data_IF_216697557944
#
_entry.id   IF_216697557944
#
_cell.length_a   1.000
_cell.length_b   1.000
_cell.length_c   1.000
_cell.angle_alpha   90.00
_cell.angle_beta   90.00
_cell.angle_gamma   90.00
#
_symmetry.space_group_name_H-M   'P 1'
#
loop_
_entity.id
_entity.type
_entity.pdbx_description
1 polymer ?
#
# COMPACT_ATOMS: atom_id res chain seq x y z
N UNK A 1 -16.50 -24.86 -47.29
CA UNK A 1 -16.47 -25.14 -45.84
C UNK A 1 -17.37 -23.88 -45.53
N UNK A 2 -18.64 -23.81 -45.40
CA UNK A 2 -19.52 -22.69 -44.96
C UNK A 2 -19.07 -21.50 -44.11
N UNK A 3 -19.10 -20.31 -44.29
CA UNK A 3 -19.04 -19.10 -43.39
C UNK A 3 -19.77 -19.11 -42.37
N UNK A 4 -20.61 -20.05 -42.30
CA UNK A 4 -21.43 -20.60 -40.45
C UNK A 4 -20.54 -21.39 -39.48
N UNK A 5 -19.77 -22.45 -40.41
CA UNK A 5 -18.85 -23.26 -39.50
C UNK A 5 -17.65 -22.22 -38.83
N UNK A 6 -17.43 -21.62 -39.38
CA UNK A 6 -16.27 -20.81 -39.06
C UNK A 6 -16.16 -19.71 -38.31
N UNK A 7 -17.94 -19.15 -37.94
CA UNK A 7 -18.23 -18.18 -36.70
C UNK A 7 -18.50 -19.25 -35.70
N UNK A 8 -18.79 -20.27 -36.12
CA UNK A 8 -19.00 -21.32 -35.05
C UNK A 8 -17.96 -21.77 -33.99
N UNK A 9 -16.97 -21.88 -34.80
CA UNK A 9 -15.41 -21.89 -34.13
C UNK A 9 -14.94 -20.80 -33.54
N UNK A 10 -15.20 -19.79 -34.22
CA UNK A 10 -14.55 -18.50 -33.47
C UNK A 10 -15.49 -18.24 -32.01
N UNK A 11 -16.81 -18.46 -32.08
CA UNK A 11 -17.42 -17.91 -30.79
C UNK A 11 -17.03 -19.53 -29.79
N UNK A 12 -17.13 -20.75 -30.36
CA UNK A 12 -16.53 -21.59 -29.45
C UNK A 12 -15.17 -21.22 -28.51
N UNK A 13 -14.41 -20.75 -29.73
CA UNK A 13 -13.23 -20.13 -29.25
C UNK A 13 -12.92 -19.65 -28.10
N UNK A 14 -13.73 -18.51 -28.53
CA UNK A 14 -14.00 -17.04 -27.57
C UNK A 14 -14.54 -17.24 -26.02
N UNK A 15 -15.65 -18.14 -26.26
CA UNK A 15 -16.53 -18.72 -25.10
C UNK A 15 -15.63 -19.30 -24.02
N UNK A 16 -14.55 -20.39 -24.71
CA UNK A 16 -13.29 -21.12 -23.67
C UNK A 16 -12.69 -20.20 -23.04
N UNK A 17 -12.10 -19.47 -24.11
CA UNK A 17 -11.09 -18.69 -23.09
C UNK A 17 -11.52 -17.63 -22.23
N UNK A 18 -12.55 -16.88 -22.34
CA UNK A 18 -13.61 -16.05 -21.62
C UNK A 18 -14.67 -16.83 -20.09
N UNK A 19 -14.60 -17.57 -20.36
CA UNK A 19 -14.87 -19.13 -19.14
C UNK A 19 -12.81 -19.50 -18.36
N UNK A 20 -12.12 -19.48 -19.07
CA UNK A 20 -10.91 -19.78 -18.23
C UNK A 20 -10.57 -18.11 -17.45
N UNK A 21 -10.76 -17.12 -18.04
CA UNK A 21 -10.35 -15.76 -17.88
C UNK A 21 -10.91 -15.75 -16.38
N UNK A 22 -12.23 -16.17 -16.66
CA UNK A 22 -13.39 -15.88 -15.25
C UNK A 22 -12.78 -16.74 -14.43
N UNK A 23 -12.69 -17.77 -14.34
CA UNK A 23 -12.62 -19.41 -13.48
C UNK A 23 -10.59 -18.85 -13.07
N UNK A 24 -9.83 -17.64 -13.76
CA UNK A 24 -8.28 -17.48 -13.26
C UNK A 24 -8.54 -16.44 -12.25
N UNK A 25 -9.84 -15.34 -12.71
CA UNK A 25 -9.65 -14.40 -12.02
C UNK A 25 -10.79 -14.54 -10.53
N UNK A 26 -11.55 -15.79 -10.87
CA UNK A 26 -12.51 -15.41 -9.43
C UNK A 26 -11.50 -17.01 -8.78
N UNK A 27 -10.52 -17.99 -9.01
CA UNK A 27 -9.33 -18.43 -8.36
C UNK A 27 -8.71 -17.88 -7.46
N UNK A 28 -8.37 -16.11 -8.24
CA UNK A 28 -7.15 -16.32 -7.84
C UNK A 28 -7.54 -15.12 -6.06
N UNK A 29 -8.83 -15.07 -5.75
CA UNK A 29 -9.37 -14.39 -4.44
C UNK A 29 -8.88 -15.42 -3.24
N UNK A 30 -9.09 -16.22 -3.44
CA UNK A 30 -8.63 -17.28 -1.86
C UNK A 30 -7.40 -17.45 -2.13
N UNK A 31 -6.52 -17.88 -3.04
CA UNK A 31 -5.01 -17.86 -2.89
C UNK A 31 -4.10 -16.41 -2.57
N UNK A 32 -4.79 -15.10 -2.70
CA UNK A 32 -3.93 -13.79 -2.61
C UNK A 32 -4.19 -13.77 -0.99
N UNK A 33 -5.35 -14.26 -0.18
CA UNK A 33 -5.17 -14.61 1.09
C UNK A 33 -4.18 -15.87 1.87
N UNK A 34 -4.57 -16.65 1.12
CA UNK A 34 -3.33 -17.56 2.19
C UNK A 34 -1.55 -16.77 1.85
N UNK A 35 -1.27 -16.61 0.90
CA UNK A 35 -0.13 -16.40 0.45
C UNK A 35 0.52 -14.81 1.03
N UNK A 36 -0.29 -14.10 1.31
CA UNK A 36 -0.16 -12.82 1.80
C UNK A 36 -0.59 -12.98 3.13
N UNK A 37 0.15 -13.58 4.41
CA UNK A 37 -0.50 -12.79 5.61
C UNK A 37 0.19 -11.64 5.47
N UNK A 38 -0.50 -10.40 5.58
CA UNK A 38 -0.56 -9.50 6.08
C UNK A 38 0.79 -9.13 6.54
N UNK A 39 1.81 -8.71 6.32
CA UNK A 39 2.72 -8.14 6.82
C UNK A 39 2.74 -7.53 7.97
N UNK A 40 3.20 -7.70 9.27
CA UNK A 40 2.46 -7.78 10.47
C UNK A 40 2.56 -5.63 10.61
N UNK A 41 1.87 -5.15 10.45
CA UNK A 41 1.48 -3.68 10.46
C UNK A 41 1.48 -3.76 11.68
N UNK A 42 1.87 -2.40 12.48
CA UNK A 42 1.20 -2.09 13.80
C UNK A 42 -0.15 -2.00 13.98
N UNK A 43 -0.43 -2.89 15.06
CA UNK A 43 -1.93 -3.56 15.35
C UNK A 43 -2.54 -1.95 16.22
N UNK A 44 -1.71 -1.22 16.42
CA UNK A 44 -2.64 0.02 17.23
C UNK A 44 -1.69 1.19 16.41
N UNK A 45 -2.33 2.51 16.62
CA UNK A 45 -2.07 3.85 16.20
C UNK A 45 -0.45 3.97 16.89
N UNK A 46 -0.45 3.53 18.11
CA UNK A 46 0.77 4.40 18.84
C UNK A 46 1.64 2.91 18.47
N UNK A 47 1.69 1.66 17.88
CA UNK A 47 2.87 1.19 17.38
C UNK A 47 3.04 1.26 15.93
N UNK A 48 2.17 2.40 15.34
CA UNK A 48 2.36 3.47 13.78
C UNK A 48 3.18 3.90 14.05
N UNK A 49 2.76 4.80 15.27
CA UNK A 49 3.89 6.16 15.95
C UNK A 49 5.48 5.45 15.93
N UNK A 50 5.25 4.67 16.76
CA UNK A 50 6.26 3.44 17.57
C UNK A 50 7.72 3.45 16.11
N UNK A 51 6.98 2.91 15.26
CA UNK A 51 7.20 2.19 14.01
C UNK A 51 8.13 3.03 13.02
N UNK A 52 7.31 4.72 13.19
CA UNK A 52 8.03 5.46 12.27
C UNK A 52 9.05 5.86 13.29
N UNK A 53 9.10 6.06 14.09
CA UNK A 53 10.25 6.62 14.96
C UNK A 53 11.45 6.07 14.54
N UNK A 54 11.44 4.47 14.16
CA UNK A 54 12.74 3.69 14.22
C UNK A 54 12.67 3.54 12.95
N UNK A 55 12.48 4.56 11.92
CA UNK A 55 12.68 4.67 10.42
C UNK A 55 13.86 4.63 9.89
N UNK A 56 14.31 3.62 8.74
CA UNK A 56 15.38 3.94 8.54
C UNK A 56 15.11 3.78 6.65
N UNK A 57 14.56 5.04 6.40
CA UNK A 57 14.41 5.40 5.16
C UNK A 57 15.39 6.16 4.36
N UNK A 58 16.10 6.29 3.11
CA UNK A 58 16.97 6.82 2.55
C UNK A 58 16.73 8.38 2.23
N UNK A 59 16.42 9.21 3.14
CA UNK A 59 15.75 10.63 2.98
C UNK A 59 16.74 11.44 2.01
N UNK A 60 17.36 10.81 1.25
CA UNK A 60 17.80 12.00 -0.04
C UNK A 60 17.24 11.18 -1.23
N UNK A 61 16.49 9.91 -1.31
CA UNK A 61 15.76 9.66 -2.82
C UNK A 61 14.20 10.48 -2.19
N UNK A 62 14.06 10.98 -3.41
CA UNK A 62 12.34 11.77 -3.67
C UNK A 62 11.20 11.20 -3.14
N UNK A 63 11.17 10.07 -3.43
CA UNK A 63 9.74 8.91 -2.79
C UNK A 63 10.58 8.81 -1.35
N UNK A 64 10.91 8.67 -0.85
CA UNK A 64 11.13 8.82 0.54
C UNK A 64 10.97 10.06 1.26
N UNK A 65 11.49 11.35 0.71
CA UNK A 65 11.22 12.45 1.46
C UNK A 65 9.61 12.61 1.15
N UNK A 66 8.75 12.26 0.29
CA UNK A 66 6.81 11.95 -0.09
C UNK A 66 6.72 11.63 0.75
N UNK A 67 7.26 9.87 1.27
CA UNK A 67 6.44 9.41 2.35
C UNK A 67 6.64 10.45 3.79
N UNK A 68 7.80 10.51 4.29
CA UNK A 68 8.12 11.30 5.16
C UNK A 68 7.16 12.35 6.05
N UNK A 69 7.22 13.49 4.36
CA UNK A 69 5.86 14.42 4.55
C UNK A 69 4.72 13.35 4.69
N UNK A 70 4.26 12.76 4.50
CA UNK A 70 3.55 12.33 4.19
C UNK A 70 2.96 11.14 5.66
N UNK A 71 3.88 10.97 6.42
CA UNK A 71 3.92 10.45 7.66
C UNK A 71 3.73 11.61 8.62
N UNK A 72 4.12 12.55 8.39
CA UNK A 72 4.19 13.53 9.39
C UNK A 72 2.96 14.26 9.41
N UNK A 73 2.10 14.46 8.16
CA UNK A 73 0.34 14.99 8.25
C UNK A 73 0.07 13.87 8.66
N UNK A 74 0.32 12.73 8.83
CA UNK A 74 -0.49 11.29 9.90
C UNK A 74 -0.77 11.29 10.62
N UNK A 75 0.59 11.82 11.39
CA UNK A 75 0.89 11.87 12.78
C UNK A 75 0.36 13.24 13.34
N UNK A 76 0.02 14.38 12.74
CA UNK A 76 -0.30 15.37 12.85
C UNK A 76 -1.90 15.18 13.29
N UNK A 77 -2.86 14.96 12.34
CA UNK A 77 -4.33 14.25 12.10
C UNK A 77 -4.53 13.42 13.22
N UNK A 78 -3.33 12.40 13.73
CA UNK A 78 -3.77 11.37 14.59
C UNK A 78 -3.68 11.67 15.94
N UNK A 79 -2.92 13.57 16.32
CA UNK A 79 -2.72 13.82 17.74
C UNK A 79 -4.05 14.74 17.54
N UNK A 80 -4.32 15.22 16.32
CA UNK A 80 -6.16 15.78 16.48
C UNK A 80 -7.48 15.06 17.36
N UNK A 81 -7.15 13.62 16.53
CA UNK A 81 -7.89 12.81 16.51
C UNK A 81 -7.96 12.08 17.79
N UNK A 82 -6.21 11.99 18.83
CA UNK A 82 -6.74 11.06 19.99
C UNK A 82 -5.39 11.97 20.39
N UNK A 83 -6.08 12.64 21.70
CA UNK A 83 -5.17 13.69 22.29
C UNK A 83 -4.58 12.75 23.46
N UNK A 84 -4.85 11.56 23.89
CA UNK A 84 -3.87 10.88 24.79
C UNK A 84 -2.30 10.47 23.76
N UNK A 85 -2.38 10.53 22.49
CA UNK A 85 -1.59 10.27 21.80
C UNK A 85 -0.70 11.83 21.08
N UNK A 86 -1.06 12.76 21.45
CA UNK A 86 -0.97 13.85 21.40
C UNK A 86 1.13 14.08 21.50
N UNK A 87 1.47 13.43 22.63
CA UNK A 87 2.67 13.93 23.18
C UNK A 87 4.12 13.28 21.52
N UNK A 88 3.33 11.72 21.67
CA UNK A 88 4.32 10.60 20.93
C UNK A 88 4.22 11.62 19.60
N UNK A 89 3.17 11.68 18.66
CA UNK A 89 2.58 11.91 17.41
C UNK A 89 3.85 13.34 17.16
N UNK A 90 3.80 14.09 18.08
CA UNK A 90 4.27 15.54 17.86
C UNK A 90 5.97 15.19 17.74
N UNK A 91 6.56 14.24 18.80
CA UNK A 91 7.81 13.99 18.62
C UNK A 91 8.34 12.97 17.67
N UNK A 92 7.24 12.09 16.89
CA UNK A 92 7.21 11.43 15.79
C UNK A 92 7.69 12.49 14.93
N UNK A 93 6.52 13.39 14.53
CA UNK A 93 6.20 14.65 13.58
C UNK A 93 8.20 15.11 13.52
N UNK A 94 8.63 15.49 14.76
CA UNK A 94 9.51 16.61 14.93
C UNK A 94 10.69 15.67 14.71
N UNK A 95 10.89 14.25 14.79
CA UNK A 95 12.05 12.96 14.41
C UNK A 95 12.01 12.80 13.24
N UNK A 96 11.01 13.07 12.31
CA UNK A 96 11.22 12.89 10.82
C UNK A 96 11.26 14.12 10.02
N UNK A 97 10.92 15.25 11.00
CA UNK A 97 11.51 16.40 9.90
C UNK A 97 12.56 16.71 10.21
N UNK A 98 13.34 16.88 11.15
CA UNK A 98 14.83 16.45 11.49
C UNK A 98 15.65 15.99 10.66
N UNK A 99 15.05 14.69 10.33
CA UNK A 99 15.36 13.71 9.35
C UNK A 99 15.66 14.38 7.69
N UNK A 100 14.48 14.77 7.62
CA UNK A 100 14.06 15.52 6.05
C UNK A 100 14.98 16.29 5.83
N UNK A 101 15.44 17.47 7.17
CA UNK A 101 15.93 18.99 7.36
C UNK A 101 17.72 18.80 6.89
N UNK A 102 17.74 17.21 7.44
CA UNK A 102 19.52 16.66 7.43
C UNK A 102 19.87 16.64 6.18
N UNK A 103 18.54 16.54 5.11
CA UNK A 103 19.16 16.38 2.99
C UNK A 103 18.43 16.85 2.83
N UNK A 104 18.71 18.53 2.51
CA UNK A 104 17.44 19.50 1.65
C UNK A 104 17.49 18.94 0.48
N UNK A 105 16.41 19.34 -0.39
CA UNK A 105 16.61 19.09 -1.71
C UNK A 105 17.30 19.73 -2.75
N UNK A 106 18.28 19.58 -3.56
CA UNK A 106 19.03 20.35 -4.22
C UNK A 106 18.05 21.00 -5.71
#
# INVERSE_FOLDING_TARGET
MSRFMKLFTILAGVGGTILLLVAVFTSNDAVYEQRYKPLPGPDTREDTLRYWMGDRMNYRLPFSRYLAARRIEATKRMAREDPALSALAREVADSLQARLDRYPPK
#
